data_IF_271359253481
#
_entry.id   IF_271359253481
#
_cell.length_a   1.000
_cell.length_b   1.000
_cell.length_c   1.000
_cell.angle_alpha   90.00
_cell.angle_beta   90.00
_cell.angle_gamma   90.00
#
_symmetry.space_group_name_H-M   'P 1'
#
loop_
_entity.id
_entity.type
_entity.pdbx_description
1 polymer ?
#
# COMPACT_ATOMS: atom_id res chain seq x y z
N UNK A 1 65.22 -8.96 41.43
CA UNK A 1 63.68 -8.88 41.43
C UNK A 1 64.47 -9.64 39.57
N UNK A 2 64.05 -10.57 39.15
CA UNK A 2 65.00 -11.19 37.97
C UNK A 2 64.90 -11.03 37.15
N UNK A 3 65.67 -10.72 36.44
CA UNK A 3 65.38 -9.79 34.59
C UNK A 3 64.11 -11.06 33.66
N UNK A 4 64.31 -12.52 33.98
CA UNK A 4 63.70 -13.63 33.47
C UNK A 4 62.14 -13.45 33.88
N UNK A 5 62.01 -13.24 35.23
CA UNK A 5 60.24 -13.51 35.75
C UNK A 5 59.70 -12.24 34.79
N UNK A 6 60.66 -10.50 34.58
CA UNK A 6 60.13 -9.65 34.07
C UNK A 6 59.56 -10.03 32.83
N UNK A 7 60.34 -10.85 32.41
CA UNK A 7 60.53 -11.50 30.88
C UNK A 7 59.02 -12.28 30.54
N UNK A 8 59.29 -13.71 31.53
CA UNK A 8 57.97 -14.48 30.99
C UNK A 8 56.75 -13.62 31.07
N UNK A 9 56.62 -12.56 32.60
CA UNK A 9 55.43 -12.11 32.57
C UNK A 9 54.58 -11.04 31.36
N UNK A 10 55.98 -10.37 30.19
CA UNK A 10 55.63 -9.78 29.28
C UNK A 10 55.25 -10.73 27.96
N UNK A 11 55.32 -12.29 28.23
CA UNK A 11 55.20 -12.86 27.17
C UNK A 11 54.00 -13.43 27.44
N UNK A 12 53.24 -13.42 28.77
CA UNK A 12 52.11 -13.81 29.26
C UNK A 12 51.19 -12.20 29.24
N UNK A 13 51.42 -11.65 29.32
CA UNK A 13 51.09 -10.32 28.57
C UNK A 13 50.60 -10.02 27.30
N UNK A 14 51.04 -10.77 26.07
CA UNK A 14 51.51 -10.18 25.12
C UNK A 14 50.16 -11.56 24.57
N UNK A 15 50.35 -12.64 25.23
CA UNK A 15 49.83 -13.84 25.03
C UNK A 15 48.44 -13.84 25.24
N UNK A 16 48.24 -13.14 26.43
CA UNK A 16 46.27 -12.94 27.29
C UNK A 16 45.81 -11.71 25.87
N UNK A 17 46.63 -10.57 25.56
CA UNK A 17 46.25 -9.89 24.58
C UNK A 17 45.79 -9.94 23.15
N UNK A 18 47.15 -11.29 22.72
CA UNK A 18 46.26 -11.80 21.41
C UNK A 18 45.40 -12.73 21.40
N UNK A 19 45.24 -14.05 22.65
CA UNK A 19 44.00 -14.98 23.02
C UNK A 19 42.46 -13.87 22.81
N UNK A 20 42.98 -12.53 23.58
CA UNK A 20 41.74 -11.78 24.02
C UNK A 20 41.07 -10.96 22.60
N UNK A 21 42.42 -10.71 21.60
CA UNK A 21 41.65 -9.99 20.48
C UNK A 21 41.34 -10.55 19.38
N UNK A 22 41.96 -12.06 19.39
CA UNK A 22 41.32 -13.28 18.82
C UNK A 22 40.26 -13.66 19.12
N UNK A 23 39.84 -13.55 20.25
CA UNK A 23 38.86 -14.68 20.47
C UNK A 23 37.35 -13.69 20.46
N UNK A 24 37.82 -12.48 20.76
CA UNK A 24 36.60 -11.38 20.55
C UNK A 24 36.38 -10.80 18.95
N UNK A 25 37.53 -10.68 18.18
CA UNK A 25 37.32 -10.94 16.48
C UNK A 25 36.45 -11.74 16.30
N UNK A 26 36.65 -13.23 16.78
CA UNK A 26 35.84 -14.35 15.96
C UNK A 26 34.59 -14.37 16.21
N UNK A 27 34.11 -13.64 18.11
CA UNK A 27 32.93 -13.63 18.34
C UNK A 27 32.09 -12.51 17.47
N UNK A 28 32.44 -11.85 17.33
CA UNK A 28 32.50 -10.63 17.15
C UNK A 28 31.35 -10.95 15.55
N UNK A 29 33.05 -11.17 14.94
CA UNK A 29 32.69 -12.01 13.28
C UNK A 29 31.20 -12.64 13.31
N UNK A 30 31.32 -13.65 14.14
CA UNK A 30 29.95 -14.54 14.54
C UNK A 30 28.87 -13.82 14.69
N UNK A 31 28.96 -12.99 15.37
CA UNK A 31 27.86 -11.90 15.68
C UNK A 31 26.88 -10.63 14.51
N UNK A 32 28.41 -10.80 13.99
CA UNK A 32 27.71 -9.99 12.40
C UNK A 32 27.28 -10.43 11.62
N UNK A 33 28.12 -11.97 11.39
CA UNK A 33 27.34 -12.74 10.45
C UNK A 33 25.90 -13.22 10.94
N UNK A 34 25.50 -13.61 12.23
CA UNK A 34 24.48 -13.99 12.16
C UNK A 34 23.29 -12.88 12.53
N UNK A 35 23.49 -11.10 12.39
CA UNK A 35 23.09 -10.23 12.71
C UNK A 35 22.78 -9.96 11.27
N UNK A 36 23.62 -9.96 10.16
CA UNK A 36 23.32 -9.72 8.59
C UNK A 36 22.75 -10.97 7.78
N UNK A 37 22.56 -11.99 8.53
CA UNK A 37 21.80 -13.41 8.17
C UNK A 37 20.45 -12.70 8.54
N UNK A 38 20.11 -12.43 9.93
CA UNK A 38 18.65 -11.76 10.04
C UNK A 38 18.29 -10.55 9.77
N UNK A 39 19.21 -9.56 8.92
CA UNK A 39 18.28 -8.35 7.96
C UNK A 39 18.58 -9.19 6.77
N UNK A 40 18.81 -10.04 6.29
CA UNK A 40 18.74 -10.65 4.90
C UNK A 40 17.50 -11.30 5.46
N UNK A 41 16.78 -11.94 5.91
CA UNK A 41 15.59 -12.56 6.26
C UNK A 41 14.30 -11.66 6.15
N UNK A 42 14.88 -10.11 6.81
CA UNK A 42 13.79 -9.54 7.42
C UNK A 42 13.42 -8.65 5.97
N UNK A 43 14.89 -8.60 5.68
CA UNK A 43 14.77 -7.59 3.79
C UNK A 43 13.68 -8.58 2.62
N UNK A 44 13.75 -9.38 2.83
CA UNK A 44 13.23 -10.63 2.04
C UNK A 44 11.85 -10.78 2.67
N UNK A 45 11.39 -10.64 3.80
CA UNK A 45 9.96 -10.34 4.46
C UNK A 45 9.25 -9.34 3.99
N UNK A 46 10.37 -8.09 3.94
CA UNK A 46 9.60 -7.10 3.52
C UNK A 46 9.27 -7.04 2.23
N UNK A 47 10.09 -7.33 1.25
CA UNK A 47 10.14 -7.66 -0.17
C UNK A 47 8.79 -8.69 -0.53
N UNK A 48 8.39 -9.46 0.38
CA UNK A 48 6.99 -10.26 -0.07
C UNK A 48 5.92 -9.67 0.57
N UNK A 49 6.35 -9.06 1.59
CA UNK A 49 4.68 -7.71 1.94
C UNK A 49 4.54 -7.07 1.20
N UNK A 50 5.68 -6.25 0.41
CA UNK A 50 5.30 -4.93 -0.44
C UNK A 50 4.73 -6.14 -1.94
N UNK A 51 5.05 -7.13 -2.09
CA UNK A 51 4.97 -7.81 -3.30
C UNK A 51 3.14 -8.35 -2.96
N UNK A 52 2.84 -8.69 -2.18
CA UNK A 52 1.42 -9.11 -1.64
C UNK A 52 0.41 -8.09 -1.53
N UNK A 53 1.02 -7.06 -0.85
CA UNK A 53 0.42 -5.98 -0.72
C UNK A 53 0.24 -4.47 -2.05
N UNK A 54 0.99 -5.24 -3.34
CA UNK A 54 0.39 -4.50 -4.46
C UNK A 54 -0.41 -5.41 -5.03
N UNK A 55 -0.35 -7.24 -5.01
CA UNK A 55 -1.60 -7.89 -5.12
C UNK A 55 -2.79 -7.24 -4.66
N UNK A 56 -2.73 -6.76 -3.29
CA UNK A 56 -4.13 -6.48 -2.53
C UNK A 56 -4.60 -5.05 -3.33
N UNK A 57 -3.88 -4.24 -3.16
CA UNK A 57 -4.23 -3.00 -3.90
C UNK A 57 -4.78 -3.45 -5.06
N UNK A 58 -4.77 -4.13 -6.05
CA UNK A 58 -5.58 -4.32 -7.32
C UNK A 58 -6.66 -5.21 -7.25
N UNK A 59 -6.28 -6.13 -6.12
CA UNK A 59 -7.53 -6.48 -5.89
C UNK A 59 -9.25 -6.20 -5.22
N UNK A 60 -8.34 -4.83 -4.70
CA UNK A 60 -9.51 -3.63 -3.76
C UNK A 60 -9.79 -2.70 -5.12
N UNK A 61 -8.98 -2.38 -5.69
CA UNK A 61 -9.46 -1.36 -6.93
C UNK A 61 -10.61 -2.37 -7.88
N UNK A 62 -10.49 -3.44 -7.99
CA UNK A 62 -11.20 -4.21 -8.95
C UNK A 62 -12.57 -4.81 -8.33
N UNK A 63 -12.80 -4.90 -6.93
CA UNK A 63 -13.67 -4.68 -6.17
C UNK A 63 -14.14 -4.02 -5.91
N UNK A 64 -14.05 -2.40 -5.53
CA UNK A 64 -14.73 -0.82 -6.13
C UNK A 64 -15.53 -0.57 -7.28
N UNK A 65 -14.05 -1.26 -8.28
CA UNK A 65 -14.94 -1.05 -9.69
C UNK A 65 -16.27 -1.82 -10.01
N UNK A 66 -16.01 -2.99 -9.87
CA UNK A 66 -17.36 -3.92 -9.49
C UNK A 66 -18.15 -3.42 -9.24
N UNK A 67 -18.42 -2.85 -7.95
CA UNK A 67 -19.39 -2.20 -6.94
C UNK A 67 -19.76 -1.51 -7.97
N UNK A 68 -18.64 -0.19 -8.38
CA UNK A 68 -19.44 1.05 -8.80
C UNK A 68 -20.50 0.72 -9.97
N UNK A 69 -19.70 -0.30 -10.98
CA UNK A 69 -20.31 -0.96 -11.93
C UNK A 69 -21.79 -1.45 -12.23
N UNK A 70 -21.86 -2.13 -10.96
CA UNK A 70 -22.90 -2.94 -10.24
C UNK A 70 -23.91 -1.47 -9.86
N UNK A 71 -23.55 -0.66 -9.12
CA UNK A 71 -24.45 0.41 -8.74
C UNK A 71 -25.10 1.14 -10.24
N UNK A 72 -23.99 1.54 -10.74
CA UNK A 72 -24.04 2.34 -11.96
C UNK A 72 -25.65 1.14 -12.78
N UNK A 73 -25.60 0.23 -12.80
CA UNK A 73 -26.28 -0.80 -12.76
C UNK A 73 -28.40 -0.60 -12.57
N UNK A 74 -27.64 -0.15 -10.95
CA UNK A 74 -29.21 -0.31 -9.89
C UNK A 74 -29.76 1.17 -9.63
N UNK A 75 -28.73 2.18 -10.01
CA UNK A 75 -29.47 3.37 -9.69
C UNK A 75 -29.48 4.15 -10.54
N UNK A 76 -28.43 3.98 -12.06
CA UNK A 76 -28.18 4.80 -13.14
C UNK A 76 -27.76 5.71 -13.25
N UNK A 77 -28.30 7.47 -13.25
CA UNK A 77 -27.53 8.62 -13.11
C UNK A 77 -26.88 9.12 -11.90
N UNK A 78 -27.83 8.87 -10.79
CA UNK A 78 -27.37 9.00 -9.10
C UNK A 78 -26.44 7.81 -8.70
N UNK A 79 -26.21 6.93 -9.24
CA UNK A 79 -25.05 6.26 -8.68
C UNK A 79 -23.60 6.39 -7.93
N UNK A 80 -23.51 7.74 -8.27
CA UNK A 80 -21.95 8.06 -7.30
C UNK A 80 -22.91 9.55 -6.51
N UNK A 81 -24.07 9.10 -5.46
CA UNK A 81 -24.69 9.86 -4.40
C UNK A 81 -24.83 8.48 -3.80
N UNK A 82 -24.36 8.87 -2.19
CA UNK A 82 -24.41 7.90 -1.43
C UNK A 82 -25.33 8.68 -0.19
N UNK A 83 -26.30 8.04 0.83
CA UNK A 83 -26.88 8.21 1.27
C UNK A 83 -26.74 7.32 3.29
N UNK A 84 -26.32 7.66 3.84
CA UNK A 84 -25.93 6.37 4.94
C UNK A 84 -27.21 6.24 5.71
N UNK A 85 -28.02 7.29 5.66
CA UNK A 85 -29.71 6.84 6.33
C UNK A 85 -30.26 5.39 5.40
N UNK A 86 -29.79 4.94 4.15
CA UNK A 86 -30.48 3.95 3.21
C UNK A 86 -29.85 2.57 3.67
N UNK A 87 -29.04 2.35 4.58
CA UNK A 87 -28.82 0.81 5.28
C UNK A 87 -26.42 1.53 5.53
N UNK A 88 -26.45 0.69 6.13
CA UNK A 88 -25.12 0.20 6.56
C UNK A 88 -24.08 -0.33 5.67
N UNK A 89 -24.56 -1.14 4.29
CA UNK A 89 -23.81 -1.52 3.80
C UNK A 89 -23.51 -0.19 2.65
N UNK A 90 -24.36 0.56 2.73
CA UNK A 90 -23.50 1.95 1.81
C UNK A 90 -22.86 2.78 2.25
N UNK A 91 -22.29 2.55 3.63
CA UNK A 91 -21.69 3.25 4.71
C UNK A 91 -20.27 2.31 4.47
N UNK A 92 -20.28 0.65 4.69
CA UNK A 92 -19.28 0.20 4.62
C UNK A 92 -18.70 0.45 3.22
N UNK A 93 -19.52 0.58 2.12
CA UNK A 93 -18.89 0.20 1.01
C UNK A 93 -18.17 1.98 0.38
N UNK A 94 -19.35 3.11 0.82
CA UNK A 94 -18.44 4.61 1.13
C UNK A 94 -16.78 4.27 1.48
N UNK A 95 -17.08 3.93 2.90
CA UNK A 95 -15.33 3.76 3.38
C UNK A 95 -14.77 3.12 2.88
N UNK A 96 -14.88 2.01 2.03
CA UNK A 96 -14.13 1.12 1.27
C UNK A 96 -13.43 2.34 -0.57
N UNK A 97 -14.42 2.66 -0.66
CA UNK A 97 -14.29 3.75 -1.68
C UNK A 97 -13.31 5.09 -1.49
N UNK A 98 -13.13 5.61 -0.14
CA UNK A 98 -12.74 6.28 0.41
C UNK A 98 -11.32 5.99 0.47
N UNK A 99 -11.62 4.87 1.27
CA UNK A 99 -9.62 3.90 1.66
C UNK A 99 -9.07 4.06 0.43
N UNK A 100 -9.50 3.43 -0.73
CA UNK A 100 -9.04 2.90 -1.69
C UNK A 100 -8.94 4.06 -2.99
N UNK A 101 -10.18 4.38 -3.31
CA UNK A 101 -9.76 5.66 -4.35
C UNK A 101 -9.71 6.67 -3.93
N UNK A 102 -10.14 7.67 -2.95
CA UNK A 102 -9.84 8.83 -2.69
C UNK A 102 -8.06 8.75 -1.97
N UNK A 103 -8.13 8.34 -1.43
CA UNK A 103 -6.65 8.06 -0.80
C UNK A 103 -5.18 7.78 -1.76
N UNK A 104 -5.88 7.62 -2.99
CA UNK A 104 -5.10 6.93 -4.32
C UNK A 104 -4.73 7.89 -4.79
N UNK A 105 -5.58 8.82 -4.72
CA UNK A 105 -6.06 10.30 -6.01
C UNK A 105 -6.72 9.65 -7.06
N UNK A 106 -7.41 8.70 -6.79
CA UNK A 106 -8.05 8.35 -8.21
C UNK A 106 -9.87 8.99 -7.95
N UNK A 107 -10.23 9.38 -7.16
CA UNK A 107 -11.40 10.00 -6.92
C UNK A 107 -11.08 10.79 -6.05
N UNK A 108 -12.32 11.46 -5.93
CA UNK A 108 -12.36 13.05 -4.73
C UNK A 108 -14.22 12.93 -4.06
N UNK A 109 -14.47 12.59 -3.17
CA UNK A 109 -15.57 12.97 -2.25
C UNK A 109 -16.06 14.71 -2.20
N UNK A 110 -17.12 14.92 -2.35
CA UNK A 110 -17.89 15.93 -1.56
C UNK A 110 -19.03 15.39 -0.90
N UNK A 111 -18.91 16.29 -0.07
CA UNK A 111 -20.12 16.32 1.10
C UNK A 111 -20.70 17.25 1.42
N UNK A 112 -22.34 17.01 1.12
CA UNK A 112 -22.93 17.87 0.74
C UNK A 112 -24.27 17.67 2.51
N UNK A 113 -24.49 18.57 2.98
CA UNK A 113 -25.23 18.71 4.32
C UNK A 113 -26.65 19.30 3.64
N UNK A 114 -27.38 18.30 4.17
CA UNK A 114 -28.61 18.14 3.64
C UNK A 114 -30.34 18.79 4.45
N UNK A 115 -29.71 17.84 5.50
CA UNK A 115 -30.59 18.56 6.71
C UNK A 115 -29.97 18.55 7.51
N UNK A 116 -29.87 19.62 9.14
CA UNK A 116 -29.01 18.98 10.19
C UNK A 116 -28.68 17.68 10.60
N UNK A 117 -27.67 17.30 10.84
CA UNK A 117 -27.02 15.98 11.13
C UNK A 117 -27.35 14.84 9.46
N UNK A 118 -27.95 15.71 8.35
CA UNK A 118 -28.13 14.26 7.30
C UNK A 118 -26.88 14.79 6.09
N UNK A 119 -25.74 14.55 6.08
CA UNK A 119 -24.90 14.46 4.97
C UNK A 119 -25.20 13.07 3.35
N UNK A 120 -25.06 14.11 2.67
CA UNK A 120 -24.93 12.68 1.38
C UNK A 120 -23.86 13.18 0.53
N UNK A 121 -22.86 11.92 0.17
CA UNK A 121 -21.68 12.07 -0.38
C UNK A 121 -22.10 11.20 -1.52
N UNK A 122 -21.10 12.50 -2.51
CA UNK A 122 -21.05 12.18 -3.53
C UNK A 122 -19.39 11.88 -3.89
N UNK A 123 -19.03 10.58 -4.62
CA UNK A 123 -18.18 9.77 -5.27
C UNK A 123 -18.05 10.86 -6.88
N UNK A 124 -16.74 11.23 -7.00
CA UNK A 124 -16.11 11.70 -8.35
C UNK A 124 -15.08 11.26 -8.49
N UNK A 125 -15.14 9.58 -9.65
CA UNK A 125 -13.97 8.69 -10.08
C UNK A 125 -13.19 9.87 -10.84
N UNK A 126 -11.96 9.87 -11.08
CA UNK A 126 -10.76 10.46 -12.13
C UNK A 126 -10.38 9.25 -13.21
N UNK A 127 -11.78 9.04 -13.94
CA UNK A 127 -11.58 8.09 -15.25
C UNK A 127 -10.20 7.77 -15.88
N UNK A 128 -9.66 8.50 -15.89
CA UNK A 128 -8.22 9.04 -16.71
C UNK A 128 -7.15 8.04 -16.58
N UNK A 129 -7.05 8.72 -14.23
CA UNK A 129 -5.88 7.97 -13.91
C UNK A 129 -6.27 6.47 -13.42
N UNK A 130 -7.82 6.30 -13.22
CA UNK A 130 -8.37 4.51 -13.25
C UNK A 130 -7.91 3.94 -13.77
N UNK A 131 -8.26 4.38 -15.39
CA UNK A 131 -8.17 3.44 -16.14
C UNK A 131 -6.45 3.31 -16.68
N UNK A 132 -5.75 4.08 -16.53
CA UNK A 132 -4.07 4.14 -16.56
C UNK A 132 -3.66 2.75 -15.16
N UNK A 133 -4.22 2.51 -14.06
CA UNK A 133 -3.99 1.26 -12.75
C UNK A 133 -4.20 0.61 -13.47
N UNK A 134 -5.66 -0.08 -13.92
CA UNK A 134 -6.31 -0.90 -14.28
C UNK A 134 -5.35 -1.27 -15.97
N UNK A 135 -4.48 -0.77 -16.52
CA UNK A 135 -3.89 -1.31 -17.61
C UNK A 135 -2.77 -1.63 -17.27
N UNK A 136 -2.20 -1.53 -16.19
CA UNK A 136 -0.71 -2.32 -15.32
C UNK A 136 -1.34 -3.49 -14.52
N UNK A 137 -2.87 -3.80 -14.57
CA UNK A 137 -3.07 -4.82 -13.91
C UNK A 137 -4.07 -5.77 -14.97
N UNK A 138 -2.83 -7.10 -14.90
CA UNK A 138 -3.45 -8.29 -15.86
C UNK A 138 -4.67 -8.87 -15.31
N UNK A 139 -5.90 -8.88 -15.34
CA UNK A 139 -6.90 -9.71 -14.88
C UNK A 139 -7.96 -8.93 -14.40
N UNK A 140 -8.18 -7.58 -14.98
CA UNK A 140 -10.01 -7.12 -14.65
C UNK A 140 -10.60 -7.33 -15.74
N UNK A 141 -11.71 -7.59 -15.53
CA UNK A 141 -12.64 -8.41 -16.38
C UNK A 141 -13.30 -7.00 -17.44
N UNK A 142 -12.86 -7.78 -18.49
CA UNK A 142 -13.08 -7.16 -19.87
C UNK A 142 -14.43 -6.32 -19.75
N UNK A 143 -15.51 -6.13 -19.22
CA UNK A 143 -16.89 -5.68 -18.84
C UNK A 143 -16.54 -4.45 -18.13
N UNK A 144 -15.33 -4.50 -17.58
CA UNK A 144 -15.30 -3.66 -16.19
C UNK A 144 -14.23 -2.05 -16.88
N UNK A 145 -13.43 -3.01 -17.83
CA UNK A 145 -12.43 -2.10 -18.54
C UNK A 145 -13.42 -1.65 -19.49
N UNK A 146 -14.34 -2.17 -20.21
CA UNK A 146 -15.04 -0.98 -21.52
C UNK A 146 -15.96 -0.15 -20.88
N UNK A 147 -16.67 -0.60 -19.47
CA UNK A 147 -17.25 0.47 -18.65
C UNK A 147 -17.24 2.17 -18.07
N UNK A 148 -15.41 1.19 -17.82
CA UNK A 148 -14.33 2.83 -17.49
C UNK A 148 -13.85 3.51 -18.60
N UNK A 149 -13.68 2.95 -19.97
CA UNK A 149 -13.57 3.80 -20.51
C UNK A 149 -14.39 4.49 -21.40
N UNK A 150 -15.93 4.24 -21.21
CA UNK A 150 -17.12 4.72 -21.68
C UNK A 150 -17.44 5.67 -20.76
N UNK A 151 -17.02 5.63 -18.91
CA UNK A 151 -16.84 6.76 -17.99
C UNK A 151 -16.02 7.80 -18.77
N UNK A 152 -14.75 7.62 -19.37
CA UNK A 152 -13.49 8.34 -19.81
C UNK A 152 -14.13 9.17 -20.53
N UNK A 153 -15.36 8.97 -21.68
CA UNK A 153 -15.56 9.36 -23.25
C UNK A 153 -16.32 10.35 -22.63
N UNK A 154 -17.49 9.98 -21.85
CA UNK A 154 -18.53 10.97 -21.16
C UNK A 154 -18.30 11.74 -20.59
N UNK A 155 -17.18 11.71 -19.75
CA UNK A 155 -16.36 12.92 -18.76
C UNK A 155 -15.69 14.11 -19.55
N UNK A 156 -15.39 13.43 -21.00
CA UNK A 156 -14.55 14.40 -21.71
C UNK A 156 -15.30 15.19 -22.59
N UNK A 157 -16.73 14.56 -23.40
CA UNK A 157 -17.92 15.04 -23.85
C UNK A 157 -18.41 16.65 -23.05
N UNK A 158 -18.32 15.72 -21.81
CA UNK A 158 -19.20 16.72 -20.32
C UNK A 158 -18.21 18.32 -21.13
N UNK A 159 -16.56 18.24 -20.72
CA UNK A 159 -15.79 19.31 -20.84
C UNK A 159 -15.76 20.00 -22.03
N UNK A 160 -16.24 19.53 -23.12
CA UNK A 160 -15.77 20.07 -23.98
C UNK A 160 -17.30 20.79 -24.85
N UNK A 161 -17.89 20.66 -24.19
CA UNK A 161 -19.41 21.43 -24.24
C UNK A 161 -19.53 22.96 -23.60
N UNK A 162 -18.51 23.12 -22.70
CA UNK A 162 -18.11 24.33 -22.09
C UNK A 162 -17.72 25.34 -22.40
N UNK A 163 -17.12 25.29 -23.51
CA UNK A 163 -15.97 26.21 -24.37
C UNK A 163 -16.52 27.51 -25.18
#
# INVERSE_FOLDING_TARGET
>A
MNFWTRLWFWGLALADRWLGTNLLERELSRRQAALAAIEAEVAELEQMLTQVNLELDHLELVVCLAWLYQRSIQFGSNWSRFDPRRGGEEEEVLDMAIQRLVRAGLAAVHTEEVEPGHYIYTLRPYWGPIRQEMERCPGAMDELIAWVAQQEAGASETRGEGG
#
